data_IF_385606157487
#
_entry.id   IF_385606157487
#
_cell.length_a   1.000
_cell.length_b   1.000
_cell.length_c   1.000
_cell.angle_alpha   90.00
_cell.angle_beta   90.00
_cell.angle_gamma   90.00
#
_symmetry.space_group_name_H-M   'P 1'
#
loop_
_entity.id
_entity.type
_entity.pdbx_description
1 polymer ?
#
# COMPACT_ATOMS: atom_id res chain seq x y z
N UNK A 1 4.67 -20.46 21.09
CA UNK A 1 6.08 -19.36 20.93
C UNK A 1 6.04 -18.47 21.58
N UNK A 2 7.25 -17.30 21.52
CA UNK A 2 6.89 -15.77 22.57
C UNK A 2 5.79 -15.27 22.66
N UNK A 3 4.59 -15.79 21.92
CA UNK A 3 3.24 -14.66 21.98
C UNK A 3 2.17 -15.71 23.09
N UNK A 4 2.11 -17.07 22.75
CA UNK A 4 1.91 -18.09 23.87
C UNK A 4 2.16 -17.73 25.12
N UNK A 5 3.57 -17.88 25.46
CA UNK A 5 4.55 -17.18 26.46
C UNK A 5 3.73 -15.99 27.31
N UNK A 6 3.85 -15.06 26.34
CA UNK A 6 3.61 -13.34 26.71
C UNK A 6 2.33 -13.82 26.87
N UNK A 7 0.99 -14.22 26.69
CA UNK A 7 -0.49 -14.33 26.52
C UNK A 7 -0.58 -14.91 28.33
N UNK A 8 0.17 -16.23 28.35
CA UNK A 8 0.04 -16.58 29.67
C UNK A 8 0.25 -16.18 30.75
N UNK A 9 1.51 -15.78 30.52
CA UNK A 9 1.93 -14.49 31.90
C UNK A 9 1.03 -13.10 32.03
N UNK A 10 0.06 -12.76 30.78
CA UNK A 10 -0.93 -11.65 30.94
C UNK A 10 -1.92 -12.04 31.77
N UNK A 11 -2.45 -13.38 31.47
CA UNK A 11 -3.24 -14.00 32.22
C UNK A 11 -2.77 -14.03 33.89
N UNK A 12 -1.81 -14.11 34.25
CA UNK A 12 -1.07 -14.23 35.60
C UNK A 12 -0.69 -12.74 36.41
N UNK A 13 -0.48 -11.66 35.28
CA UNK A 13 -0.16 -10.43 35.63
C UNK A 13 -1.10 -9.56 36.85
N UNK A 14 0.07 -9.00 37.69
CA UNK A 14 -0.33 -8.27 38.55
C UNK A 14 -0.61 -7.21 37.67
N UNK A 15 -1.08 -5.76 38.39
CA UNK A 15 -1.44 -4.47 37.83
C UNK A 15 0.03 -4.10 36.96
N UNK A 16 0.73 -4.65 38.75
CA UNK A 16 2.21 -3.48 38.35
C UNK A 16 3.01 -4.03 36.63
N UNK A 17 2.93 -5.37 36.47
CA UNK A 17 3.31 -5.95 35.39
C UNK A 17 2.84 -5.98 34.22
N UNK A 18 0.97 -5.89 34.28
CA UNK A 18 0.47 -5.22 32.87
C UNK A 18 0.94 -4.77 31.96
N UNK A 19 1.32 -3.74 31.91
CA UNK A 19 1.77 -2.90 31.42
C UNK A 19 2.96 -3.60 30.63
N UNK A 20 4.23 -4.40 31.30
CA UNK A 20 5.06 -4.68 30.80
C UNK A 20 4.57 -6.09 29.63
N UNK A 21 3.88 -7.05 29.95
CA UNK A 21 3.57 -8.19 29.48
C UNK A 21 2.67 -7.72 27.95
N UNK A 22 1.98 -6.24 27.98
CA UNK A 22 1.17 -5.52 27.09
C UNK A 22 2.60 -5.44 26.07
N UNK A 23 3.60 -4.45 26.44
CA UNK A 23 4.48 -4.09 25.88
C UNK A 23 5.32 -5.48 24.95
N UNK A 24 5.80 -6.44 25.60
CA UNK A 24 5.93 -7.76 24.94
C UNK A 24 4.95 -8.01 23.98
N UNK A 25 3.83 -8.02 24.22
CA UNK A 25 2.55 -8.78 23.20
C UNK A 25 2.79 -7.98 22.06
N UNK A 26 3.13 -6.45 21.76
CA UNK A 26 2.48 -5.52 20.88
C UNK A 26 4.63 -5.69 20.25
N UNK A 27 5.87 -6.05 20.80
CA UNK A 27 6.33 -6.18 19.70
C UNK A 27 6.92 -7.50 19.30
N UNK A 28 6.07 -8.51 20.00
CA UNK A 28 6.34 -9.74 19.02
C UNK A 28 5.36 -9.69 17.88
N UNK A 29 4.15 -9.38 18.18
CA UNK A 29 3.17 -8.87 17.18
C UNK A 29 3.84 -8.02 16.19
N UNK A 30 4.53 -7.39 16.32
CA UNK A 30 5.41 -6.20 15.61
C UNK A 30 6.60 -6.75 15.06
N UNK A 31 7.42 -7.94 15.40
CA UNK A 31 8.48 -8.96 14.49
C UNK A 31 7.81 -9.53 13.93
N UNK A 32 6.22 -9.87 13.90
CA UNK A 32 5.85 -10.70 13.64
C UNK A 32 5.31 -10.65 12.29
N UNK A 33 4.76 -9.19 12.19
CA UNK A 33 4.36 -8.30 11.18
C UNK A 33 6.02 -8.33 10.43
N UNK A 34 6.69 -7.81 11.04
CA UNK A 34 7.55 -7.51 9.88
C UNK A 34 8.58 -8.88 9.30
N UNK A 35 8.61 -10.12 10.14
CA UNK A 35 8.64 -11.16 9.08
C UNK A 35 7.89 -11.50 7.93
N UNK A 36 6.71 -11.39 7.80
CA UNK A 36 5.49 -12.03 7.18
C UNK A 36 6.26 -10.85 6.13
N UNK A 37 6.74 -9.26 6.24
CA UNK A 37 6.88 -8.51 5.31
C UNK A 37 8.23 -8.71 4.09
N UNK A 38 8.99 -9.14 5.16
CA UNK A 38 10.27 -9.83 4.82
C UNK A 38 10.09 -10.94 3.61
N UNK A 39 9.08 -12.09 4.31
CA UNK A 39 8.93 -13.27 3.69
C UNK A 39 8.16 -13.38 2.21
N UNK A 40 7.32 -11.91 2.13
CA UNK A 40 6.60 -11.18 1.16
C UNK A 40 7.81 -10.80 -0.03
N UNK A 41 8.97 -10.30 0.82
CA UNK A 41 9.35 -9.52 -0.06
C UNK A 41 10.76 -10.83 -0.41
N UNK A 42 11.35 -11.59 0.04
CA UNK A 42 12.06 -12.75 -0.13
C UNK A 42 11.01 -13.11 -1.19
N UNK A 43 9.96 -13.73 -1.20
CA UNK A 43 9.45 -14.64 -2.10
C UNK A 43 9.52 -14.20 -4.00
N UNK A 44 10.31 -15.28 -4.54
CA UNK A 44 10.48 -15.58 -5.70
C UNK A 44 9.05 -16.47 -6.62
N UNK A 45 8.31 -16.41 -6.07
CA UNK A 45 6.92 -17.10 -6.30
C UNK A 45 6.76 -15.82 -7.27
N UNK A 46 6.20 -16.31 -8.59
CA UNK A 46 5.24 -15.52 -9.44
C UNK A 46 3.99 -15.24 -9.07
N UNK A 47 3.39 -14.35 -8.98
CA UNK A 47 2.19 -13.61 -8.35
C UNK A 47 1.06 -14.80 -9.84
N UNK A 48 0.14 -15.21 -9.67
CA UNK A 48 -0.73 -15.58 -10.24
C UNK A 48 -1.93 -14.52 -10.74
N UNK A 49 -1.05 -14.04 -11.67
CA UNK A 49 -2.45 -13.01 -11.89
C UNK A 49 -3.47 -13.58 -13.43
N UNK A 50 -4.72 -12.43 -12.96
CA UNK A 50 -5.48 -13.12 -13.84
C UNK A 50 -6.42 -11.51 -14.07
N UNK A 51 -7.15 -11.30 -15.53
CA UNK A 51 -8.08 -10.42 -15.54
C UNK A 51 -9.28 -10.05 -14.55
N UNK A 52 -9.52 -9.10 -13.87
CA UNK A 52 -9.92 -8.95 -12.70
C UNK A 52 -10.66 -7.66 -12.55
N UNK A 53 -11.75 -7.33 -11.79
CA UNK A 53 -12.21 -6.10 -12.43
C UNK A 53 -12.19 -5.22 -11.04
N UNK A 54 -11.27 -3.92 -10.58
CA UNK A 54 -10.18 -3.39 -9.79
C UNK A 54 -11.80 -2.93 -8.61
N UNK A 55 -12.48 -2.49 -9.36
CA UNK A 55 -13.44 -2.05 -8.15
C UNK A 55 -14.02 -2.52 -6.79
N UNK A 56 -14.65 -3.69 -7.00
CA UNK A 56 -14.57 -4.73 -5.91
C UNK A 56 -13.46 -4.34 -4.54
N UNK A 57 -12.27 -4.98 -5.52
CA UNK A 57 -11.27 -4.92 -4.89
C UNK A 57 -10.62 -3.21 -4.22
N UNK A 58 -10.87 -2.68 -4.90
CA UNK A 58 -10.75 -0.94 -4.40
C UNK A 58 -11.61 -0.61 -3.28
N UNK A 59 -12.66 -0.95 -3.32
CA UNK A 59 -14.02 -0.82 -2.33
C UNK A 59 -13.71 -1.44 -1.31
N UNK A 60 -12.97 -2.92 -1.50
CA UNK A 60 -12.52 -3.83 -0.03
C UNK A 60 -11.40 -3.26 0.42
N UNK A 61 -10.21 -2.81 0.32
CA UNK A 61 -9.03 -1.76 0.43
C UNK A 61 -9.52 -0.57 0.92
N UNK A 62 -10.45 0.14 0.24
CA UNK A 62 -11.39 1.19 1.27
C UNK A 62 -12.05 0.71 2.42
N UNK A 63 -12.75 -0.09 2.73
CA UNK A 63 -13.93 -0.71 3.52
C UNK A 63 -12.62 -0.88 4.82
N UNK A 64 -11.34 -1.80 4.79
CA UNK A 64 -10.85 -2.29 5.67
C UNK A 64 -10.03 -0.95 6.33
N UNK A 65 -9.22 -0.26 5.53
CA UNK A 65 -9.03 0.85 5.89
C UNK A 65 -9.63 2.07 7.16
N UNK A 66 -11.27 2.42 6.57
CA UNK A 66 -12.55 2.90 7.37
C UNK A 66 -12.31 1.94 8.38
N UNK A 67 -12.34 0.68 8.50
CA UNK A 67 -12.80 -0.01 10.02
C UNK A 67 -11.71 -0.15 10.69
N UNK A 68 -10.59 0.19 9.70
CA UNK A 68 -9.12 0.03 11.29
C UNK A 68 -8.57 1.33 11.28
N UNK A 69 -7.65 1.99 10.62
CA UNK A 69 -6.53 2.94 10.63
C UNK A 69 -7.19 4.45 10.23
N UNK A 70 -8.22 4.14 8.91
CA UNK A 70 -8.83 5.08 8.61
C UNK A 70 -10.38 6.08 9.12
N UNK A 71 -10.48 5.80 10.61
CA UNK A 71 -11.91 5.87 11.34
C UNK A 71 -12.19 7.15 10.77
N UNK A 72 -11.22 8.38 11.60
CA UNK A 72 -11.47 9.72 11.48
C UNK A 72 -10.51 10.41 10.19
N UNK A 73 -10.71 9.81 9.17
CA UNK A 73 -10.08 10.17 7.92
C UNK A 73 -11.03 9.93 6.77
N UNK A 74 -11.88 10.58 6.43
CA UNK A 74 -12.77 10.24 4.91
C UNK A 74 -12.11 10.01 3.95
N UNK A 75 -12.28 8.61 3.31
CA UNK A 75 -11.86 8.52 1.73
C UNK A 75 -12.50 8.33 1.10
N UNK A 76 -12.45 9.55 -0.06
CA UNK A 76 -13.28 10.01 -1.44
C UNK A 76 -13.27 8.91 -2.46
N UNK A 77 -14.23 8.59 -3.14
CA UNK A 77 -13.33 7.34 -3.98
C UNK A 77 -14.18 8.38 -5.44
N UNK A 78 -13.21 8.38 -6.94
CA UNK A 78 -13.91 8.78 -7.67
C UNK A 78 -13.11 8.00 -9.25
N UNK A 79 -14.21 6.85 -9.93
CA UNK A 79 -13.66 5.98 -10.37
C UNK A 79 -14.39 6.33 -11.77
N UNK A 80 -13.14 6.29 -12.90
CA UNK A 80 -13.65 5.99 -14.17
C UNK A 80 -14.03 4.51 -14.52
N UNK A 81 -15.63 4.86 -14.61
CA UNK A 81 -16.31 3.53 -15.30
C UNK A 81 -16.10 2.62 -16.30
N UNK A 82 -15.42 3.56 -17.15
CA UNK A 82 -14.75 2.93 -18.37
C UNK A 82 -13.90 2.13 -18.02
N UNK A 83 -13.20 1.47 -17.04
CA UNK A 83 -12.18 0.89 -17.23
C UNK A 83 -11.99 -0.29 -17.82
N UNK A 84 -11.49 -1.04 -18.25
CA UNK A 84 -11.69 -2.94 -18.61
C UNK A 84 -10.98 -3.50 -17.26
N UNK A 85 -10.79 -4.76 -17.39
CA UNK A 85 -10.45 -5.54 -16.48
C UNK A 85 -8.97 -5.59 -16.03
N UNK A 86 -8.05 -5.55 -15.21
CA UNK A 86 -6.40 -4.84 -14.98
C UNK A 86 -5.96 -6.73 -14.78
N UNK A 87 -4.60 -6.73 -15.35
CA UNK A 87 -3.88 -8.01 -15.30
C UNK A 87 -3.71 -8.14 -13.39
N UNK A 88 -4.45 -8.57 -12.62
CA UNK A 88 -3.86 -8.40 -11.38
C UNK A 88 -3.36 -9.83 -10.36
N UNK A 89 -3.42 -9.99 -9.38
CA UNK A 89 -3.60 -10.80 -8.40
C UNK A 89 -4.23 -10.05 -7.15
N UNK A 90 -5.70 -10.22 -6.94
CA UNK A 90 -6.64 -9.38 -5.89
C UNK A 90 -6.40 -9.73 -4.92
N UNK A 91 -5.42 -10.54 -4.20
CA UNK A 91 -4.99 -10.69 -2.53
C UNK A 91 -3.82 -9.38 -3.00
N UNK A 92 -2.85 -9.33 -3.83
CA UNK A 92 -1.37 -8.35 -3.48
C UNK A 92 -2.16 -7.17 -3.99
N UNK A 93 -3.25 -6.77 -4.97
CA UNK A 93 -3.77 -5.65 -4.90
C UNK A 93 -3.53 -4.79 -3.96
N UNK A 94 -5.22 -5.37 -3.37
CA UNK A 94 -5.58 -4.69 -1.65
C UNK A 94 -4.80 -4.95 -0.80
N UNK A 95 -2.83 -5.31 -1.25
CA UNK A 95 -1.91 -5.31 0.11
C UNK A 95 -1.53 -3.62 -0.44
N UNK A 96 -1.12 -3.81 -1.98
CA UNK A 96 -0.94 -2.61 -1.89
C UNK A 96 -1.84 -1.32 -1.54
N UNK A 97 -2.84 -1.34 -2.17
CA UNK A 97 -4.03 -0.72 -1.73
C UNK A 97 -4.00 -0.15 -0.58
N UNK A 98 -4.35 -1.11 0.51
CA UNK A 98 -3.82 -0.44 2.10
C UNK A 98 -2.48 0.10 2.08
N UNK A 99 -1.44 -0.33 1.69
CA UNK A 99 -0.13 0.12 1.94
C UNK A 99 -0.22 1.55 1.67
N UNK A 100 -0.60 2.16 0.50
CA UNK A 100 -0.89 3.58 -0.28
C UNK A 100 -1.62 4.22 0.74
N UNK A 101 -2.87 3.64 0.79
CA UNK A 101 -3.78 4.30 1.71
C UNK A 101 -3.36 4.73 3.04
N UNK A 102 -2.58 3.72 3.72
CA UNK A 102 -2.22 4.15 5.03
C UNK A 102 -1.38 4.80 4.87
N UNK A 103 -0.34 5.07 4.25
CA UNK A 103 0.61 6.10 3.91
C UNK A 103 0.06 7.47 3.74
N UNK A 104 -1.08 8.01 3.18
CA UNK A 104 -1.91 8.57 2.50
C UNK A 104 -2.30 9.27 4.29
N UNK A 105 -3.34 8.23 5.11
CA UNK A 105 -3.71 9.29 6.19
C UNK A 105 -2.37 9.05 7.11
N UNK A 106 -1.66 8.67 7.08
CA UNK A 106 -0.79 8.80 8.22
C UNK A 106 0.15 10.54 7.83
N UNK A 107 0.07 10.59 6.46
CA UNK A 107 0.38 12.05 6.23
C UNK A 107 -0.33 12.97 6.12
N UNK A 108 -1.55 13.27 6.55
CA UNK A 108 -2.85 13.79 6.78
C UNK A 108 -2.89 13.91 8.18
N UNK A 109 -2.88 13.22 8.86
CA UNK A 109 -2.81 13.23 10.86
C UNK A 109 -2.99 14.29 11.17
N UNK A 110 -3.49 15.17 12.17
CA UNK A 110 -3.72 16.26 12.73
C UNK A 110 -3.17 17.47 11.43
N UNK A 111 -3.80 17.20 10.50
CA UNK A 111 -4.00 18.44 8.85
C UNK A 111 -5.57 18.73 9.09
N UNK A 112 -5.90 20.02 9.76
CA UNK A 112 -6.68 20.70 9.54
C UNK A 112 -7.40 20.42 7.87
N UNK A 113 -8.59 19.78 7.55
CA UNK A 113 -9.17 19.88 6.53
C UNK A 113 -8.13 18.42 5.68
N UNK A 114 -7.65 17.73 6.45
CA UNK A 114 -6.56 16.30 5.63
C UNK A 114 -7.70 15.71 4.81
N UNK A 115 -7.49 15.45 3.61
CA UNK A 115 -8.17 14.61 2.39
C UNK A 115 -7.46 13.65 2.20
N UNK A 116 -8.16 12.29 1.83
CA UNK A 116 -7.60 11.04 0.88
C UNK A 116 -8.50 10.85 -0.06
N UNK A 117 -7.80 10.54 -1.00
CA UNK A 117 -8.64 10.45 -2.40
C UNK A 117 -8.33 8.98 -2.79
N UNK A 118 -8.83 8.20 -3.32
CA UNK A 118 -8.94 6.76 -4.24
C UNK A 118 -9.42 7.60 -5.83
N UNK A 119 -8.57 7.61 -6.58
CA UNK A 119 -8.97 7.68 -8.16
C UNK A 119 -8.56 6.66 -9.56
N UNK A 120 -9.17 6.77 -9.84
CA UNK A 120 -8.93 5.42 -11.25
C UNK A 120 -9.05 6.36 -12.68
N UNK A 121 -8.36 5.97 -13.47
CA UNK A 121 -8.73 6.16 -14.83
C UNK A 121 -7.74 5.49 -15.75
N UNK A 122 -8.55 5.66 -17.21
CA UNK A 122 -7.98 5.10 -18.47
C UNK A 122 -6.99 5.98 -19.46
N UNK A 123 -5.65 5.55 -19.30
CA UNK A 123 -4.64 6.08 -20.33
C UNK A 123 -4.19 5.58 -21.21
N UNK A 124 -4.16 6.64 -22.38
CA UNK A 124 -3.68 5.77 -23.59
C UNK A 124 -1.89 6.00 -23.50
N UNK A 125 -1.50 5.08 -24.31
CA UNK A 125 0.19 5.62 -25.05
C UNK A 125 0.89 5.21 -23.83
N UNK A 126 0.83 4.80 -22.90
CA UNK A 126 1.72 4.79 -21.67
C UNK A 126 2.16 2.82 -21.65
N UNK A 127 3.58 2.16 -22.19
CA UNK A 127 3.87 1.05 -22.28
C UNK A 127 5.29 1.04 -21.38
N UNK A 128 5.71 -0.15 -20.74
CA UNK A 128 6.77 -0.22 -19.88
C UNK A 128 7.46 -1.94 -20.80
N UNK A 129 8.94 -1.67 -20.22
CA UNK A 129 9.47 -3.12 -20.91
C UNK A 129 8.87 -3.95 -19.90
N UNK A 130 8.28 -5.29 -20.37
CA UNK A 130 7.89 -6.34 -19.65
C UNK A 130 8.99 -6.79 -19.27
N UNK A 131 9.16 -7.41 -18.00
CA UNK A 131 10.04 -7.76 -17.11
C UNK A 131 10.03 -9.44 -17.03
N UNK A 132 9.03 -9.65 -17.98
CA UNK A 132 9.08 -11.19 -18.34
C UNK A 132 8.73 -11.90 -19.43
N UNK A 133 9.19 -10.87 -20.82
CA UNK A 133 9.72 -11.38 -22.30
C UNK A 133 9.91 -10.03 -23.10
N UNK A 134 10.61 -10.15 -23.95
CA UNK A 134 10.65 -9.35 -25.05
C UNK A 134 9.57 -8.84 -26.53
N UNK A 135 8.98 -7.39 -25.51
CA UNK A 135 8.48 -6.57 -25.86
C UNK A 135 7.43 -5.37 -24.83
N UNK A 136 7.11 -4.38 -25.01
CA UNK A 136 6.57 -3.44 -24.23
C UNK A 136 5.36 -3.50 -23.89
N UNK A 137 4.64 -3.93 -22.45
CA UNK A 137 3.35 -4.16 -21.78
C UNK A 137 2.70 -2.56 -22.40
N UNK A 138 1.76 -2.08 -22.35
CA UNK A 138 1.12 -0.85 -22.48
C UNK A 138 -0.06 -0.98 -20.58
N UNK A 139 0.71 -0.01 -20.48
CA UNK A 139 -0.02 0.56 -18.82
C UNK A 139 -1.44 1.42 -19.09
N UNK A 140 -2.19 0.98 -18.95
CA UNK A 140 -3.25 1.72 -19.44
C UNK A 140 -4.62 1.86 -18.40
N UNK A 141 -4.29 1.22 -17.18
CA UNK A 141 -4.97 1.47 -15.70
C UNK A 141 -4.59 2.27 -14.69
N UNK A 142 -4.76 3.42 -14.78
CA UNK A 142 -4.62 4.57 -13.55
C UNK A 142 -5.12 4.05 -12.29
N UNK A 143 -4.26 4.02 -11.19
CA UNK A 143 -4.73 4.36 -9.90
C UNK A 143 -4.13 5.08 -9.27
N UNK A 144 -4.44 6.32 -8.48
CA UNK A 144 -4.34 7.22 -8.18
C UNK A 144 -4.92 6.71 -6.38
N UNK A 145 -3.81 7.13 -5.46
CA UNK A 145 -4.24 7.61 -3.99
C UNK A 145 -3.41 9.33 -4.05
N UNK A 146 -4.32 10.05 -3.69
CA UNK A 146 -4.26 11.36 -3.48
C UNK A 146 -4.16 11.79 -1.98
N UNK A 147 -3.34 12.75 -1.08
CA UNK A 147 -3.63 13.50 -0.20
C UNK A 147 -3.30 14.87 -0.21
N UNK A 148 -3.38 15.41 0.89
CA UNK A 148 -3.29 16.89 1.01
C UNK A 148 -1.98 17.07 2.15
N UNK A 149 -1.57 16.06 2.29
CA UNK A 149 -0.23 16.24 3.65
C UNK A 149 1.11 17.07 3.00
N UNK A 150 2.33 17.20 3.67
CA UNK A 150 3.37 17.56 3.70
C UNK A 150 4.11 17.34 2.18
N UNK A 151 3.59 16.08 1.55
CA UNK A 151 4.48 15.21 0.70
C UNK A 151 6.13 14.71 1.22
N UNK A 152 6.32 13.89 0.04
CA UNK A 152 7.78 13.58 0.23
C UNK A 152 8.90 14.57 1.13
N UNK A 153 9.81 14.34 1.14
CA UNK A 153 10.92 15.52 1.82
C UNK A 153 11.80 14.91 0.09
N UNK A 154 12.40 16.46 -0.62
CA UNK A 154 13.29 16.09 -2.41
C UNK A 154 14.47 15.19 -1.42
N UNK A 155 14.93 15.04 -0.16
CA UNK A 155 16.07 14.25 -0.18
C UNK A 155 16.03 12.55 -0.43
N UNK A 156 14.67 12.33 -0.50
CA UNK A 156 14.46 11.00 -0.20
C UNK A 156 13.17 10.67 -1.40
N UNK A 157 12.92 11.21 -1.99
CA UNK A 157 11.96 10.98 -3.48
C UNK A 157 12.68 9.75 -4.00
N UNK A 158 14.42 10.13 -4.42
CA UNK A 158 14.80 9.23 -5.60
C UNK A 158 14.76 7.91 -4.69
N UNK A 159 14.88 7.50 -4.03
CA UNK A 159 15.04 6.68 -2.85
C UNK A 159 13.57 5.66 -2.47
N UNK A 160 12.59 6.36 -2.29
CA UNK A 160 11.26 6.50 -1.58
C UNK A 160 10.60 4.98 -1.70
N UNK A 161 11.22 4.28 -2.73
CA UNK A 161 10.76 2.88 -2.87
C UNK A 161 12.03 1.54 -2.69
N UNK A 162 12.59 2.29 -2.12
CA UNK A 162 14.31 1.12 -1.59
C UNK A 162 13.49 0.99 -0.18
N UNK A 163 13.75 -0.37 -0.07
CA UNK A 163 13.60 -1.16 1.15
C UNK A 163 14.45 0.04 3.14
N UNK A 164 14.44 0.27 4.23
CA UNK A 164 14.36 1.03 4.83
C UNK A 164 14.68 2.19 4.43
N UNK A 165 13.93 2.46 4.19
CA UNK A 165 14.09 4.09 3.72
C UNK A 165 12.57 4.16 4.17
N UNK A 166 12.65 5.24 5.63
CA UNK A 166 11.33 6.16 6.17
C UNK A 166 11.97 7.18 6.91
N UNK A 167 11.23 8.14 6.87
CA UNK A 167 11.37 9.72 7.90
C UNK A 167 10.76 9.64 8.96
N UNK A 168 9.46 8.41 9.46
CA UNK A 168 8.91 8.28 10.13
C UNK A 168 9.68 7.35 11.05
N UNK A 169 9.07 7.95 12.72
CA UNK A 169 9.66 7.32 13.89
C UNK A 169 9.33 5.68 14.40
N UNK A 170 8.49 5.91 13.42
CA UNK A 170 7.68 4.41 13.90
C UNK A 170 7.90 3.76 12.56
N UNK A 171 8.06 4.14 11.66
CA UNK A 171 8.21 3.58 10.00
C UNK A 171 9.22 2.80 9.64
N UNK A 172 8.85 1.27 9.53
CA UNK A 172 10.23 -0.13 9.36
C UNK A 172 10.70 0.51 7.77
N UNK A 173 10.33 1.39 6.56
CA UNK A 173 10.35 1.87 5.51
C UNK A 173 9.94 0.55 4.42
N UNK A 174 9.31 -0.38 5.29
CA UNK A 174 9.13 -1.94 3.82
C UNK A 174 8.13 -1.57 3.27
N UNK A 175 6.95 -0.96 3.32
CA UNK A 175 5.59 -0.73 3.09
C UNK A 175 5.62 -0.57 1.51
N UNK A 176 6.23 0.81 0.99
CA UNK A 176 6.62 1.59 -0.36
C UNK A 176 7.36 0.33 -0.99
N UNK A 177 8.39 0.11 -0.44
CA UNK A 177 9.29 -1.39 -0.73
C UNK A 177 8.68 -2.38 -1.51
N UNK A 178 7.62 -3.26 -0.22
CA UNK A 178 6.43 -4.12 -1.19
C UNK A 178 5.71 -3.54 -2.03
N UNK A 179 5.09 -2.55 -1.84
CA UNK A 179 4.33 -1.79 -3.00
C UNK A 179 4.48 -2.35 -4.61
N UNK A 180 6.32 -1.42 -4.56
CA UNK A 180 7.07 -1.54 -5.80
C UNK A 180 7.14 -2.79 -6.67
N UNK A 181 7.69 -4.17 -5.33
CA UNK A 181 7.92 -5.65 -5.15
C UNK A 181 6.53 -5.93 -6.38
N UNK A 182 5.34 -5.86 -5.44
CA UNK A 182 4.41 -6.45 -5.74
C UNK A 182 3.88 -5.66 -7.20
N UNK A 183 4.01 -4.72 -7.59
CA UNK A 183 3.56 -3.59 -8.71
C UNK A 183 4.37 -4.24 -9.53
N UNK A 184 5.58 -4.51 -9.39
CA UNK A 184 6.48 -5.05 -10.78
C UNK A 184 6.63 -6.44 -10.82
N UNK A 185 5.57 -7.28 -10.49
CA UNK A 185 5.50 -8.77 -10.61
C UNK A 185 4.78 -8.95 -11.09
N UNK A 186 3.38 -7.72 -11.30
CA UNK A 186 2.47 -7.72 -12.08
C UNK A 186 2.15 -7.29 -13.04
N UNK A 187 3.61 -6.82 -13.31
CA UNK A 187 4.15 -5.76 -14.89
C UNK A 187 3.66 -4.55 -14.69
N UNK A 188 3.12 -4.19 -13.65
CA UNK A 188 3.25 -2.35 -13.05
C UNK A 188 4.10 -1.78 -12.95
N UNK A 189 3.72 -0.84 -12.89
CA UNK A 189 4.54 0.87 -12.47
C UNK A 189 4.14 1.82 -11.30
N UNK A 190 4.66 1.83 -10.35
CA UNK A 190 4.55 2.55 -9.07
C UNK A 190 5.00 4.22 -9.25
N UNK A 191 4.71 4.96 -9.37
CA UNK A 191 5.45 6.44 -9.36
C UNK A 191 4.67 7.32 -7.95
N UNK A 192 5.62 8.32 -7.84
CA UNK A 192 5.24 9.34 -6.75
C UNK A 192 5.23 10.69 -7.26
N UNK A 193 4.30 11.67 -7.60
CA UNK A 193 4.34 12.90 -7.81
C UNK A 193 4.33 14.16 -6.75
N UNK A 194 4.37 14.88 -6.60
CA UNK A 194 4.77 16.00 -6.00
C UNK A 194 3.60 17.09 -6.78
N UNK A 195 2.38 17.72 -6.78
CA UNK A 195 1.51 18.82 -7.38
C UNK A 195 1.73 19.51 -6.19
N UNK A 196 2.47 20.35 -6.73
CA UNK A 196 2.53 22.03 -5.89
C UNK A 196 2.05 22.75 -5.60
N UNK A 197 1.25 22.86 -7.04
CA UNK A 197 0.18 24.41 -7.40
C UNK A 197 -1.02 23.49 -6.36
N UNK A 198 -1.83 22.83 -6.37
CA UNK A 198 -2.67 22.22 -5.77
C UNK A 198 -2.47 21.45 -4.09
N UNK A 199 -0.53 21.25 -4.02
CA UNK A 199 -0.68 21.22 -2.69
C UNK A 199 -0.64 19.43 -2.31
N UNK A 200 -0.72 18.66 -2.96
CA UNK A 200 -0.93 17.38 -3.28
C UNK A 200 -0.10 16.01 -3.30
N UNK A 201 -0.08 15.23 -3.00
CA UNK A 201 0.80 13.53 -3.28
C UNK A 201 -0.08 13.01 -4.01
N UNK A 202 0.74 12.50 -5.00
CA UNK A 202 -0.39 11.46 -5.59
C UNK A 202 0.83 10.47 -6.08
N UNK A 203 0.75 9.06 -5.27
CA UNK A 203 1.07 8.29 -5.72
C UNK A 203 0.13 7.30 -7.28
N UNK A 204 0.92 7.21 -8.18
CA UNK A 204 0.38 6.83 -8.88
C UNK A 204 0.50 5.09 -9.48
N UNK A 205 -0.88 3.90 -9.40
CA UNK A 205 -0.06 3.21 -9.82
C UNK A 205 -0.66 2.58 -11.22
N UNK A 206 -0.03 1.86 -12.20
CA UNK A 206 -0.51 1.93 -13.46
C UNK A 206 0.01 0.46 -13.43
N UNK A 207 -1.15 -0.37 -14.12
CA UNK A 207 -1.30 -1.79 -14.58
C UNK A 207 -1.76 -2.22 -15.91
N UNK A 208 -1.69 -3.11 -15.86
CA UNK A 208 -1.67 -3.79 -17.33
C UNK A 208 -2.99 -3.88 -17.42
N UNK A 209 -3.84 -3.47 -18.79
CA UNK A 209 -4.95 -4.46 -19.03
C UNK A 209 -4.78 -6.29 -19.26
N UNK A 210 -5.80 -6.37 -18.33
CA UNK A 210 -6.52 -7.91 -18.47
C UNK A 210 -6.69 -8.19 -19.78
N UNK A 211 -6.53 -9.46 -20.72
CA UNK A 211 -7.47 -9.64 -21.91
C UNK A 211 -8.63 -10.32 -21.49
N UNK A 212 -9.50 -9.90 -21.53
CA UNK A 212 -10.62 -10.67 -21.14
C UNK A 212 -11.26 -12.19 -21.72
N UNK A 213 -11.37 -13.40 -21.14
CA UNK A 213 -10.98 -14.81 -21.58
C UNK A 213 -12.32 -14.85 -22.46
#
# INVERSE_FOLDING_TARGET
GIRGAAQLLEGEASEATRPLTKLIMDEVDRIAALIDRMQHFTSNQPLACRPENIYPLLDRAVEIAAAGFARDCPITRTYDPSLPFAQVNGDAFVQIMLNLVKNAVEAVEGIEGGMVQVATAYRHGLSVLSTRGKGTSPLQIEIQVIDNGPGVPENIRDVLFNPFISNKRSGQGLGLALVDKLVRDMNGLVQYERDQAAGRSIFRLLLPMGVNP
#
